data_IF_694845930340
#
_entry.id   IF_694845930340
#
_cell.length_a   1.000
_cell.length_b   1.000
_cell.length_c   1.000
_cell.angle_alpha   90.00
_cell.angle_beta   90.00
_cell.angle_gamma   90.00
#
_symmetry.space_group_name_H-M   'P 1'
#
loop_
_entity.id
_entity.type
_entity.pdbx_description
1 polymer ?
#
# COMPACT_ATOMS: atom_id res chain seq x y z
N UNK A 1 -12.33 -5.00 22.35
CA UNK A 1 -12.32 -3.86 21.77
C UNK A 1 -11.72 -3.69 20.25
N UNK A 2 -12.35 -4.19 19.48
CA UNK A 2 -11.56 -4.50 17.88
C UNK A 2 -11.24 -2.58 17.45
N UNK A 3 -9.45 -2.88 17.03
CA UNK A 3 -9.56 -1.30 16.89
C UNK A 3 -9.86 -1.36 15.27
N UNK A 4 -10.75 -0.30 14.58
CA UNK A 4 -10.70 -0.14 13.18
C UNK A 4 -9.56 -0.01 12.32
N UNK A 5 -9.80 -0.91 11.55
CA UNK A 5 -8.70 -0.41 10.33
C UNK A 5 -8.69 0.45 9.54
N UNK A 6 -7.41 0.81 9.18
CA UNK A 6 -7.47 2.18 8.83
C UNK A 6 -8.07 1.71 6.51
N UNK A 7 -8.74 2.91 6.29
CA UNK A 7 -9.01 2.60 4.79
C UNK A 7 -7.73 2.59 4.03
N UNK A 8 -7.48 1.64 2.94
CA UNK A 8 -6.77 1.12 1.64
C UNK A 8 -7.35 2.04 1.06
N UNK A 9 -6.32 2.89 0.73
CA UNK A 9 -6.39 4.04 -0.29
C UNK A 9 -6.53 3.34 -1.73
N UNK A 10 -5.61 2.52 -2.05
CA UNK A 10 -4.82 2.26 -3.10
C UNK A 10 -4.22 0.74 -3.08
N UNK A 11 -5.90 -0.12 -3.77
CA UNK A 11 -5.20 -1.68 -3.62
C UNK A 11 -4.34 -2.20 -4.60
N UNK A 12 -3.78 -1.25 -6.10
CA UNK A 12 -3.31 -1.96 -6.81
C UNK A 12 -1.96 -2.74 -6.65
N UNK A 13 -1.73 -3.39 -6.80
CA UNK A 13 -0.70 -4.88 -6.55
C UNK A 13 0.15 -4.41 -8.11
N UNK A 14 1.03 -5.32 -8.18
CA UNK A 14 1.80 -4.84 -9.29
C UNK A 14 1.27 -5.67 -10.47
N UNK A 15 0.73 -6.51 -10.18
CA UNK A 15 0.05 -7.43 -11.66
C UNK A 15 -1.30 -6.95 -11.99
N UNK A 16 -1.35 -6.41 -11.14
CA UNK A 16 -2.98 -5.73 -11.50
C UNK A 16 -2.58 -4.48 -12.18
N UNK A 17 -1.45 -3.53 -11.68
CA UNK A 17 -1.14 -2.39 -12.25
C UNK A 17 -0.19 -2.37 -14.03
N UNK A 18 0.83 -3.70 -13.92
CA UNK A 18 0.78 -4.35 -15.44
C UNK A 18 0.15 -4.65 -16.22
N UNK A 19 -1.42 -5.17 -15.44
CA UNK A 19 -2.25 -5.91 -16.61
C UNK A 19 -2.92 -4.59 -16.78
N UNK A 20 -3.39 -3.69 -15.85
CA UNK A 20 -4.17 -1.86 -17.15
C UNK A 20 -2.78 -1.15 -17.70
N UNK A 21 -1.91 -1.37 -17.55
CA UNK A 21 -0.85 -0.96 -18.18
C UNK A 21 -1.02 -1.46 -20.15
N UNK A 22 -0.86 -2.74 -19.49
CA UNK A 22 -0.83 -4.00 -20.94
C UNK A 22 -2.71 -3.38 -21.48
N UNK A 23 -3.60 -3.55 -21.10
CA UNK A 23 -5.07 -2.93 -21.25
C UNK A 23 -4.88 -1.51 -22.16
N UNK A 24 -4.19 -0.42 -21.77
CA UNK A 24 -3.86 0.68 -22.12
C UNK A 24 -3.49 0.51 -23.32
N UNK A 25 -2.20 -0.19 -22.75
CA UNK A 25 -1.27 0.17 -24.57
C UNK A 25 -1.96 -0.72 -25.55
N UNK A 26 -2.62 -1.81 -25.71
CA UNK A 26 -3.63 -2.02 -26.59
C UNK A 26 -4.46 -1.20 -26.95
N UNK A 27 -5.09 -0.19 -26.49
CA UNK A 27 -6.30 0.97 -27.33
C UNK A 27 -5.30 2.11 -27.54
N UNK A 28 -4.31 2.00 -26.90
CA UNK A 28 -3.32 3.53 -27.94
C UNK A 28 -2.58 2.77 -28.92
N UNK A 29 -2.10 1.66 -28.90
CA UNK A 29 -0.83 1.40 -29.91
C UNK A 29 -1.57 0.11 -30.58
N UNK A 30 -2.37 0.29 -31.28
CA UNK A 30 -3.36 -0.85 -32.26
C UNK A 30 -2.26 -1.81 -33.06
N UNK A 31 -1.02 -1.32 -33.03
CA UNK A 31 -0.47 -2.64 -34.13
C UNK A 31 0.93 -2.51 -33.20
N UNK A 32 0.82 -2.56 -32.09
CA UNK A 32 1.88 -3.21 -31.21
C UNK A 32 1.46 -4.18 -30.55
N UNK A 33 1.93 -5.37 -30.75
CA UNK A 33 1.43 -7.15 -30.55
C UNK A 33 2.29 -7.63 -28.80
N UNK A 34 3.30 -6.70 -28.36
CA UNK A 34 3.73 -6.42 -27.15
C UNK A 34 3.89 -7.78 -26.21
N UNK A 35 3.35 -8.91 -26.77
CA UNK A 35 3.62 -9.74 -25.45
C UNK A 35 3.67 -11.28 -26.76
N UNK A 36 3.08 -11.11 -28.04
CA UNK A 36 3.98 -11.86 -29.16
C UNK A 36 5.18 -12.34 -29.03
N UNK A 37 6.34 -11.36 -28.84
CA UNK A 37 7.48 -11.36 -28.93
C UNK A 37 8.27 -11.81 -27.46
N UNK A 38 8.90 -12.58 -27.04
CA UNK A 38 9.78 -12.78 -26.49
C UNK A 38 11.19 -11.61 -26.63
N UNK A 39 11.21 -11.18 -25.47
CA UNK A 39 12.11 -9.67 -25.24
C UNK A 39 11.79 -8.72 -25.27
N UNK A 40 10.31 -8.50 -25.99
CA UNK A 40 10.08 -6.79 -26.46
C UNK A 40 10.08 -6.11 -25.25
N UNK A 41 10.44 -4.78 -25.77
CA UNK A 41 11.32 -3.68 -25.04
C UNK A 41 10.27 -3.16 -24.44
N UNK A 42 8.98 -2.28 -24.97
CA UNK A 42 7.74 -2.07 -24.47
C UNK A 42 7.44 -2.66 -23.56
N UNK A 43 7.38 -4.21 -23.45
CA UNK A 43 7.05 -4.95 -22.24
C UNK A 43 7.35 -4.79 -21.15
N UNK A 44 8.91 -4.70 -21.03
CA UNK A 44 9.74 -4.51 -20.28
C UNK A 44 9.73 -2.86 -19.56
N UNK A 45 9.27 -2.09 -20.52
CA UNK A 45 9.22 -0.84 -20.00
C UNK A 45 8.07 -0.94 -18.64
N UNK A 46 6.70 -1.40 -19.41
CA UNK A 46 5.60 -1.24 -18.61
C UNK A 46 5.61 -2.79 -17.28
N UNK A 47 6.62 -3.46 -17.43
CA UNK A 47 6.85 -4.29 -15.98
C UNK A 47 7.72 -3.31 -15.09
N UNK A 48 8.72 -2.54 -15.57
CA UNK A 48 9.41 -1.36 -15.03
C UNK A 48 8.38 -0.61 -14.56
N UNK A 49 7.53 -0.18 -15.03
CA UNK A 49 6.58 1.20 -14.43
C UNK A 49 5.59 0.85 -13.28
N UNK A 50 5.26 -0.75 -13.98
CA UNK A 50 4.23 -1.12 -12.85
C UNK A 50 5.15 -1.91 -11.17
N UNK A 51 6.49 -1.72 -11.57
CA UNK A 51 6.92 -2.09 -10.56
C UNK A 51 7.00 -0.95 -9.29
N UNK A 52 7.67 0.65 -10.29
CA UNK A 52 7.90 1.84 -9.51
C UNK A 52 6.37 2.29 -9.24
N UNK A 53 5.49 1.92 -9.68
CA UNK A 53 3.92 2.52 -9.01
C UNK A 53 3.66 1.40 -8.01
N UNK A 54 3.75 0.61 -8.03
CA UNK A 54 3.78 -0.45 -6.46
C UNK A 54 4.73 -0.10 -5.73
N UNK A 55 5.17 0.53 -5.70
CA UNK A 55 6.59 0.90 -4.25
C UNK A 55 5.57 2.52 -4.06
N UNK A 56 5.36 3.14 -4.74
CA UNK A 56 4.58 4.53 -4.97
C UNK A 56 3.29 4.39 -4.10
N UNK A 57 2.45 3.07 -4.67
CA UNK A 57 0.83 2.68 -3.71
C UNK A 57 1.24 2.46 -2.72
N UNK A 58 2.22 1.49 -2.29
CA UNK A 58 2.74 1.21 -1.06
C UNK A 58 2.54 2.00 0.11
N UNK A 59 3.67 3.19 -0.46
CA UNK A 59 3.73 4.31 0.86
C UNK A 59 2.24 5.08 0.72
N UNK A 60 2.21 5.61 -0.38
CA UNK A 60 0.61 5.84 -0.42
C UNK A 60 -0.39 5.80 0.78
N UNK A 61 -0.80 4.30 0.51
CA UNK A 61 -1.02 3.46 1.76
C UNK A 61 -0.59 3.57 2.92
N UNK A 62 0.23 3.99 3.32
CA UNK A 62 1.07 4.59 4.77
C UNK A 62 0.61 5.48 4.92
N UNK A 63 -0.01 6.49 4.19
CA UNK A 63 -0.68 7.98 4.64
C UNK A 63 -1.64 7.89 5.18
N UNK A 64 -2.43 7.42 4.45
CA UNK A 64 -4.21 6.68 5.35
C UNK A 64 -3.69 6.58 6.68
N UNK A 65 -3.04 5.60 6.78
CA UNK A 65 -2.70 4.80 8.33
C UNK A 65 -2.24 6.49 9.30
N UNK A 66 -1.37 7.46 8.61
CA UNK A 66 -1.25 8.44 9.19
C UNK A 66 -2.33 9.25 9.67
N UNK A 67 -2.97 9.69 8.47
CA UNK A 67 -4.18 10.71 8.66
C UNK A 67 -5.29 10.10 9.93
N UNK A 68 -5.60 8.63 9.85
CA UNK A 68 -6.16 7.90 10.42
C UNK A 68 -5.96 7.68 12.18
N UNK A 69 -4.75 7.73 12.43
CA UNK A 69 -3.92 8.30 13.71
C UNK A 69 -3.76 9.51 14.06
N UNK A 70 -4.00 11.00 13.49
CA UNK A 70 -4.34 12.23 13.53
C UNK A 70 -5.75 12.43 13.58
N UNK A 71 -6.62 12.18 13.20
CA UNK A 71 -7.58 11.93 13.00
C UNK A 71 -8.52 11.24 14.84
N UNK A 72 -7.94 10.47 15.36
CA UNK A 72 -8.31 9.45 16.44
C UNK A 72 -7.31 10.26 17.86
N UNK A 73 -6.40 11.36 17.22
CA UNK A 73 -5.45 12.00 18.19
C UNK A 73 -6.61 13.11 18.50
N UNK A 74 -6.69 13.83 17.32
CA UNK A 74 -7.76 15.08 17.23
C UNK A 74 -9.26 14.82 17.78
N UNK A 75 -9.84 13.31 18.42
CA UNK A 75 -10.46 13.48 19.13
C UNK A 75 -10.64 12.77 20.45
N UNK A 76 -9.33 13.17 20.52
CA UNK A 76 -8.98 12.57 22.07
C UNK A 76 -8.56 11.49 22.37
N UNK A 77 -8.59 10.10 21.65
CA UNK A 77 -8.77 9.06 22.05
C UNK A 77 -6.96 8.53 21.62
N UNK A 78 -6.37 8.73 22.48
CA UNK A 78 -5.22 7.83 22.64
C UNK A 78 -5.16 6.17 23.53
N UNK A 79 -4.06 5.53 23.11
CA UNK A 79 -3.42 4.78 23.72
C UNK A 79 -3.06 4.77 25.22
N UNK A 80 -3.95 3.87 26.20
CA UNK A 80 -3.00 3.51 27.25
C UNK A 80 -1.73 3.99 27.37
N UNK A 81 -0.81 4.47 28.31
CA UNK A 81 0.36 4.36 27.94
C UNK A 81 0.87 3.01 28.81
N UNK A 82 2.12 2.58 28.59
CA UNK A 82 2.44 1.50 29.16
C UNK A 82 2.45 2.04 30.89
N UNK A 83 1.99 1.11 31.91
CA UNK A 83 2.05 1.16 33.74
C UNK A 83 2.91 0.31 33.76
N UNK A 84 3.72 1.00 34.68
CA UNK A 84 5.10 -0.26 35.38
C UNK A 84 3.78 -0.95 36.35
N UNK A 85 4.67 -2.81 36.65
CA UNK A 85 3.70 -3.78 37.65
C UNK A 85 4.46 -2.87 38.94
N UNK A 86 3.15 -2.76 39.52
CA UNK A 86 3.22 -2.72 40.82
C UNK A 86 2.88 -4.10 41.33
N UNK A 87 3.95 -4.56 42.31
CA UNK A 87 4.20 -5.73 43.08
C UNK A 87 4.27 -5.27 45.19
N UNK A 88 3.12 -5.85 45.96
CA UNK A 88 3.59 -5.41 47.24
C UNK A 88 4.45 -6.63 47.72
N UNK A 89 5.85 -6.23 48.16
CA UNK A 89 6.54 -7.52 48.86
C UNK A 89 6.63 -6.95 50.42
N UNK A 90 6.70 -8.46 50.78
CA UNK A 90 6.43 -8.07 52.55
C UNK A 90 7.59 -8.65 52.72
N UNK A 91 8.83 -8.13 53.75
CA UNK A 91 9.50 -9.32 54.24
C UNK A 91 9.33 -9.86 55.74
N UNK A 92 9.89 -10.80 56.28
CA UNK A 92 9.59 -11.42 57.56
C UNK A 92 11.46 -11.53 57.90
#
# INVERSE_FOLDING_TARGET
MTMPRPPNLNRGRRAELEAELMRRARLWLPGWTGDAVPGDAGAAIFKIAARLEAEVTQRLDRLSEKSFRGFLYWLGRRGSPGRAARLPVVFR
#
